data_IF_439912962040
#
_entry.id   IF_439912962040
#
_cell.length_a   1.000
_cell.length_b   1.000
_cell.length_c   1.000
_cell.angle_alpha   90.00
_cell.angle_beta   90.00
_cell.angle_gamma   90.00
#
_symmetry.space_group_name_H-M   'P 1'
#
loop_
_entity.id
_entity.type
_entity.pdbx_description
1 polymer ?
#
# COMPACT_ATOMS: atom_id res chain seq x y z
N UNK A 1 1.81 2.88 28.24
CA UNK A 1 0.17 1.63 28.22
C UNK A 1 -0.40 2.57 29.15
N UNK A 2 -1.71 3.29 28.22
CA UNK A 2 -2.67 4.01 28.59
C UNK A 2 -4.35 3.14 28.88
N UNK A 3 -3.98 2.38 29.81
CA UNK A 3 -4.79 1.71 30.68
C UNK A 3 -6.16 2.27 30.98
N UNK A 4 -6.26 3.66 31.62
CA UNK A 4 -7.13 4.68 31.72
C UNK A 4 -7.43 5.99 30.85
N UNK A 5 -7.22 5.84 29.59
CA UNK A 5 -7.78 7.44 29.08
C UNK A 5 -8.75 6.61 28.28
N UNK A 6 -10.48 7.24 28.04
CA UNK A 6 -11.11 6.69 27.14
C UNK A 6 -10.62 7.11 25.06
N UNK A 7 -10.42 5.81 24.91
CA UNK A 7 -9.92 6.07 23.43
C UNK A 7 -10.41 6.96 22.67
N UNK A 8 -11.58 7.69 22.96
CA UNK A 8 -11.61 8.83 22.12
C UNK A 8 -10.95 10.27 22.49
N UNK A 9 -10.99 10.44 23.86
CA UNK A 9 -10.52 11.19 23.89
C UNK A 9 -8.57 11.12 24.25
N UNK A 10 -8.18 9.96 24.01
CA UNK A 10 -6.84 9.84 23.36
C UNK A 10 -6.72 10.14 22.03
N UNK A 11 -7.62 9.87 20.83
CA UNK A 11 -7.60 10.23 19.99
C UNK A 11 -7.68 11.80 19.52
N UNK A 12 -8.28 12.40 19.92
CA UNK A 12 -8.19 13.52 20.05
C UNK A 12 -7.36 14.65 20.47
N UNK A 13 -7.00 14.10 21.52
CA UNK A 13 -5.81 14.32 21.99
C UNK A 13 -4.54 14.19 21.46
N UNK A 14 -4.00 12.70 20.76
CA UNK A 14 -3.32 12.43 19.97
C UNK A 14 -2.95 13.27 18.81
N UNK A 15 -3.77 13.54 17.42
CA UNK A 15 -4.33 14.44 16.67
C UNK A 15 -3.79 15.86 17.01
N UNK A 16 -4.62 16.72 17.95
CA UNK A 16 -4.77 17.95 18.31
C UNK A 16 -3.50 17.56 19.33
N UNK A 17 -2.25 17.28 19.35
CA UNK A 17 -1.35 17.67 21.00
C UNK A 17 -0.40 19.08 20.09
N UNK A 18 -1.23 20.23 20.93
CA UNK A 18 -0.82 21.25 20.77
C UNK A 18 0.46 21.65 21.04
N UNK A 19 1.45 20.64 22.24
CA UNK A 19 2.15 20.95 22.99
C UNK A 19 3.31 20.30 22.21
N UNK A 20 3.10 19.40 21.02
CA UNK A 20 4.23 19.45 19.70
C UNK A 20 4.18 20.55 18.96
N UNK A 21 5.18 21.10 18.74
CA UNK A 21 5.80 22.20 18.21
C UNK A 21 5.99 21.75 16.96
N UNK A 22 6.17 20.54 16.04
CA UNK A 22 6.21 20.01 14.58
C UNK A 22 5.06 18.96 14.49
N UNK A 23 3.81 19.37 15.09
CA UNK A 23 2.52 18.70 14.99
C UNK A 23 2.25 18.67 13.32
N UNK A 24 2.82 17.83 12.56
CA UNK A 24 2.55 17.95 11.31
C UNK A 24 1.22 16.77 10.57
N UNK A 25 0.68 16.50 11.52
CA UNK A 25 -0.79 15.71 11.77
C UNK A 25 -1.75 16.41 11.37
N UNK A 26 -2.20 17.47 11.46
CA UNK A 26 -3.02 18.10 11.33
C UNK A 26 -3.23 18.74 9.78
N UNK A 27 -1.86 18.92 9.34
CA UNK A 27 -1.43 19.21 7.74
C UNK A 27 -1.18 18.41 6.83
N UNK A 28 -0.88 17.40 7.14
CA UNK A 28 -1.32 15.78 6.69
C UNK A 28 -2.88 15.21 6.61
N UNK A 29 -3.52 15.75 7.21
CA UNK A 29 -4.93 15.29 7.21
C UNK A 29 -5.63 16.61 6.22
N UNK A 30 -5.21 17.47 6.52
CA UNK A 30 -5.97 18.70 5.01
C UNK A 30 -5.26 18.41 3.64
N UNK A 31 -3.79 18.19 3.98
CA UNK A 31 -3.44 17.68 2.26
C UNK A 31 -4.04 16.55 1.74
N UNK A 32 -4.12 15.16 2.63
CA UNK A 32 -4.97 13.81 2.25
C UNK A 32 -6.70 15.06 1.77
N UNK A 33 -7.21 15.83 2.41
CA UNK A 33 -8.29 15.58 2.27
C UNK A 33 -8.54 16.14 0.78
N UNK A 34 -7.54 17.17 0.48
CA UNK A 34 -7.29 17.60 -0.64
C UNK A 34 -7.41 17.33 -1.89
N UNK A 35 -5.91 16.06 -1.54
CA UNK A 35 -5.87 15.25 -2.47
C UNK A 35 -7.12 14.10 -2.63
N UNK A 36 -7.72 13.40 -1.41
CA UNK A 36 -9.07 12.75 -1.93
C UNK A 36 -9.76 13.58 -2.47
N UNK A 37 -10.27 14.66 -2.22
CA UNK A 37 -11.49 15.58 -3.09
C UNK A 37 -11.16 15.91 -4.63
N UNK A 38 -9.74 15.94 -4.77
CA UNK A 38 -9.32 16.32 -6.65
C UNK A 38 -9.21 14.67 -7.17
N UNK A 39 -9.15 13.70 -6.22
CA UNK A 39 -9.22 12.65 -7.19
C UNK A 39 -10.65 11.78 -7.04
N UNK A 40 -11.58 12.43 -5.91
CA UNK A 40 -12.79 11.89 -6.52
C UNK A 40 -13.42 12.45 -7.64
N UNK A 41 -13.22 14.05 -7.52
CA UNK A 41 -14.02 14.80 -8.81
C UNK A 41 -13.05 14.37 -9.95
N UNK A 42 -12.08 13.80 -10.10
CA UNK A 42 -11.49 13.43 -11.30
C UNK A 42 -11.76 12.04 -11.63
N UNK A 43 -12.14 11.05 -10.64
CA UNK A 43 -12.54 9.82 -11.06
C UNK A 43 -14.06 9.95 -11.63
N UNK A 44 -14.88 10.90 -11.22
CA UNK A 44 -16.52 11.24 -11.40
C UNK A 44 -16.37 11.71 -12.85
N UNK A 45 -15.23 12.17 -13.17
CA UNK A 45 -14.96 13.10 -14.50
C UNK A 45 -14.31 11.82 -15.20
N UNK A 46 -13.32 11.34 -15.53
CA UNK A 46 -12.71 10.13 -16.32
C UNK A 46 -12.86 8.95 -16.27
N UNK A 47 -14.28 8.77 -15.09
CA UNK A 47 -14.86 7.23 -15.18
C UNK A 47 -16.37 7.05 -15.51
N UNK A 48 -16.96 7.94 -16.34
CA UNK A 48 -18.09 8.23 -16.15
C UNK A 48 -18.92 6.81 -16.92
N UNK A 49 -18.24 5.86 -17.78
CA UNK A 49 -18.84 5.17 -18.67
C UNK A 49 -18.32 3.85 -17.74
N UNK A 50 -19.02 2.66 -18.33
CA UNK A 50 -18.38 1.27 -18.17
C UNK A 50 -17.12 0.86 -18.88
N UNK A 51 -15.79 0.79 -18.57
CA UNK A 51 -14.33 -0.22 -19.32
C UNK A 51 -15.23 -0.98 -20.16
N UNK A 52 -14.59 -0.82 -20.76
CA UNK A 52 -15.03 -1.56 -22.70
C UNK A 52 -13.73 -2.78 -22.94
N UNK A 53 -12.99 -2.36 -21.79
CA UNK A 53 -11.23 -3.12 -22.37
C UNK A 53 -10.54 -3.66 -21.16
N UNK A 54 -10.15 -4.91 -21.40
CA UNK A 54 -9.28 -5.08 -19.64
C UNK A 54 -8.02 -3.69 -19.22
N UNK A 55 -7.67 -3.05 -20.45
CA UNK A 55 -6.93 -2.04 -20.26
C UNK A 55 -7.46 -0.85 -19.56
N UNK A 56 -8.78 -0.69 -19.82
CA UNK A 56 -9.67 0.23 -19.21
C UNK A 56 -9.71 0.01 -18.02
N UNK A 57 -9.91 -0.80 -17.48
CA UNK A 57 -10.37 -1.17 -16.03
C UNK A 57 -8.82 -1.63 -15.23
N UNK A 58 -7.59 -1.68 -16.05
CA UNK A 58 -6.17 -1.63 -15.73
C UNK A 58 -6.33 -0.20 -15.37
N UNK A 59 -6.52 1.04 -15.89
CA UNK A 59 -6.24 2.12 -15.81
C UNK A 59 -6.61 2.45 -14.50
N UNK A 60 -8.39 2.15 -14.35
CA UNK A 60 -8.89 2.42 -13.26
C UNK A 60 -8.30 2.15 -11.82
N UNK A 61 -7.80 0.99 -11.98
CA UNK A 61 -7.05 0.06 -10.67
C UNK A 61 -5.66 1.11 -9.95
N UNK A 62 -4.80 1.12 -11.09
CA UNK A 62 -3.83 2.19 -11.01
C UNK A 62 -4.21 3.40 -10.70
N UNK A 63 -5.15 4.08 -11.40
CA UNK A 63 -5.55 5.14 -10.82
C UNK A 63 -5.63 5.27 -9.06
N UNK A 64 -6.02 4.33 -8.60
CA UNK A 64 -5.96 4.54 -6.97
C UNK A 64 -4.85 3.70 -6.58
N UNK A 65 -4.16 3.13 -6.94
CA UNK A 65 -2.44 2.67 -6.47
C UNK A 65 -1.77 3.77 -6.80
N UNK A 66 -1.93 4.77 -7.70
CA UNK A 66 -1.37 6.05 -7.48
C UNK A 66 -1.75 7.34 -6.30
N UNK A 67 -2.93 7.01 -6.34
CA UNK A 67 -3.29 7.59 -5.09
C UNK A 67 -2.83 7.01 -3.89
N UNK A 68 -2.85 5.80 -3.68
CA UNK A 68 -2.27 5.53 -2.47
C UNK A 68 -1.10 5.51 -2.09
N UNK A 69 0.03 5.81 -2.94
CA UNK A 69 1.56 6.18 -3.31
C UNK A 69 1.49 7.89 -2.25
N UNK A 70 1.01 8.24 -3.33
CA UNK A 70 0.68 10.01 -3.07
C UNK A 70 0.51 10.34 -1.60
N UNK A 71 -1.11 9.49 -0.96
CA UNK A 71 -1.02 9.79 0.14
C UNK A 71 -0.29 8.95 1.73
N UNK A 72 -0.35 7.49 1.28
CA UNK A 72 0.25 6.94 2.22
C UNK A 72 1.85 6.72 2.44
N UNK A 73 2.99 7.39 0.82
CA UNK A 73 4.17 7.38 1.44
C UNK A 73 4.46 8.23 2.27
N UNK A 74 4.72 10.04 1.64
CA UNK A 74 4.36 10.79 2.51
C UNK A 74 4.47 10.53 3.91
N UNK A 75 2.97 9.99 4.25
CA UNK A 75 2.50 9.66 5.34
C UNK A 75 2.94 9.14 6.23
N UNK A 76 3.48 7.92 5.95
CA UNK A 76 4.53 6.87 6.70
C UNK A 76 5.64 7.67 6.94
N UNK A 77 6.28 8.00 5.89
CA UNK A 77 8.00 8.74 5.93
C UNK A 77 7.60 10.16 7.42
N UNK A 78 6.33 10.71 7.34
CA UNK A 78 6.61 11.68 8.44
C UNK A 78 5.76 11.23 9.46
N UNK A 79 5.45 10.15 9.50
CA UNK A 79 4.87 10.20 11.20
C UNK A 79 4.19 8.64 10.55
N UNK A 80 4.56 7.48 10.95
CA UNK A 80 4.32 5.99 10.80
C UNK A 80 2.97 5.79 12.03
N UNK A 81 3.47 6.74 13.47
CA UNK A 81 1.67 6.25 14.62
C UNK A 81 0.79 6.65 14.20
N UNK A 82 0.90 8.13 13.59
CA UNK A 82 -0.48 8.91 12.41
C UNK A 82 -0.69 7.73 11.43
N UNK A 83 -0.38 7.46 10.59
CA UNK A 83 -0.06 6.26 9.76
C UNK A 83 -1.26 5.21 9.95
N UNK A 84 -0.31 4.08 11.17
CA UNK A 84 -1.24 3.20 11.42
C UNK A 84 -2.67 3.69 11.82
N UNK A 85 -2.94 4.60 12.90
CA UNK A 85 -4.20 5.29 13.16
C UNK A 85 -4.97 5.67 12.29
N UNK A 86 -4.64 5.92 10.99
CA UNK A 86 -5.64 6.36 9.68
C UNK A 86 -5.60 5.40 8.50
N UNK A 87 -4.55 4.34 8.60
CA UNK A 87 -4.96 2.66 7.72
C UNK A 87 -5.94 2.03 8.62
N UNK A 88 -6.06 2.61 10.19
CA UNK A 88 -7.32 1.30 10.92
C UNK A 88 -8.25 1.80 10.65
N UNK A 89 -8.50 4.00 10.81
CA UNK A 89 -9.50 4.16 10.58
C UNK A 89 -10.08 4.11 8.98
N UNK A 90 -9.34 4.16 7.99
CA UNK A 90 -9.72 3.98 6.85
C UNK A 90 -10.20 2.61 6.02
N UNK A 91 -9.70 1.10 6.78
CA UNK A 91 -9.66 0.05 6.57
C UNK A 91 -11.55 -0.45 7.47
N UNK A 92 -11.34 0.34 8.48
CA UNK A 92 -13.00 0.21 8.67
C UNK A 92 -13.99 1.15 8.45
N UNK A 93 -13.19 2.08 7.62
CA UNK A 93 -14.06 3.23 6.87
C UNK A 93 -15.00 2.24 5.63
N UNK A 94 -13.97 1.93 5.12
CA UNK A 94 -14.28 1.04 3.68
C UNK A 94 -14.99 0.01 3.72
N UNK A 95 -14.54 -1.17 4.70
CA UNK A 95 -15.97 -2.20 5.35
C UNK A 95 -16.96 -1.92 5.69
N UNK A 96 -17.22 -0.45 5.99
CA UNK A 96 -18.31 -0.16 6.46
C UNK A 96 -18.89 0.61 5.07
N UNK A 97 -18.39 1.48 3.98
CA UNK A 97 -19.07 1.80 3.22
C UNK A 97 -19.18 0.47 2.02
N UNK A 98 -19.04 -0.79 2.39
CA UNK A 98 -19.07 -1.68 1.39
C UNK A 98 -20.18 -2.65 2.05
N UNK A 99 -20.05 -2.20 3.44
CA UNK A 99 -21.80 -2.73 3.99
C UNK A 99 -22.91 -1.98 3.66
N UNK A 100 -22.71 -0.62 3.55
CA UNK A 100 -24.05 0.09 2.75
C UNK A 100 -24.07 0.20 1.70
N UNK A 101 -22.64 0.07 0.32
CA UNK A 101 -23.32 -0.56 -0.49
C UNK A 101 -23.78 -1.73 -1.09
N UNK A 102 -23.82 -2.94 -0.33
CA UNK A 102 -24.32 -4.45 0.01
C UNK A 102 -25.38 -4.30 0.27
N UNK A 103 -25.94 -3.25 1.10
CA UNK A 103 -27.51 -3.60 1.35
C UNK A 103 -28.34 -2.39 1.04
N UNK A 104 -27.26 -1.62 0.21
CA UNK A 104 -28.31 -0.20 -0.18
C UNK A 104 -28.78 0.74 0.60
N UNK A 105 -27.94 0.64 1.94
CA UNK A 105 -29.11 1.54 3.02
C UNK A 105 -28.62 2.75 2.36
N UNK A 106 -29.81 3.33 2.95
CA UNK A 106 -30.76 4.84 2.33
C UNK A 106 -29.35 5.76 3.44
N UNK A 107 -29.09 7.11 2.78
CA UNK A 107 -29.53 7.60 1.47
C UNK A 107 -28.15 7.53 0.06
N UNK A 108 -27.21 6.51 0.74
CA UNK A 108 -25.87 7.03 0.11
C UNK A 108 -25.58 5.57 -0.42
N UNK A 109 -26.16 4.53 -0.43
CA UNK A 109 -26.29 3.38 -0.48
C UNK A 109 -26.07 2.82 -2.08
N UNK A 110 -27.12 3.22 -3.13
CA UNK A 110 -27.49 3.24 -4.25
C UNK A 110 -26.37 4.00 -5.31
N UNK A 111 -26.12 4.96 -4.93
CA UNK A 111 -24.71 5.83 -5.25
C UNK A 111 -23.54 5.35 -5.27
N UNK A 112 -22.97 4.30 -3.96
CA UNK A 112 -21.86 3.77 -3.72
C UNK A 112 -22.04 2.51 -5.19
N UNK A 113 -23.20 1.49 -5.53
CA UNK A 113 -23.20 0.68 -5.94
C UNK A 113 -23.36 1.18 -7.34
N UNK A 114 -23.75 2.23 -7.67
CA UNK A 114 -23.31 2.47 -9.33
C UNK A 114 -22.15 3.16 -9.54
N UNK A 115 -21.66 4.04 -8.64
CA UNK A 115 -19.93 4.40 -8.66
C UNK A 115 -19.07 2.85 -8.57
N UNK A 116 -18.97 1.87 -7.73
CA UNK A 116 -18.13 0.73 -7.31
C UNK A 116 -18.36 -0.26 -8.32
N UNK A 117 -19.56 -0.79 -9.01
CA UNK A 117 -18.97 -1.32 -10.05
C UNK A 117 -18.78 -1.03 -11.09
N UNK A 118 -17.95 0.80 -11.47
CA UNK A 118 -17.71 0.64 -12.69
C UNK A 118 -16.13 0.32 -12.66
N UNK A 119 -15.75 -0.59 -11.05
CA UNK A 119 -14.31 -1.14 -10.96
C UNK A 119 -14.46 -2.64 -10.44
N UNK A 120 -15.32 -2.88 -10.61
CA UNK A 120 -15.40 -4.42 -10.50
C UNK A 120 -14.60 -5.41 -11.52
N UNK A 121 -13.77 -5.94 -11.28
CA UNK A 121 -12.73 -6.90 -11.88
C UNK A 121 -13.02 -8.44 -12.10
N UNK A 122 -12.56 -9.02 -13.27
CA UNK A 122 -12.48 -10.63 -13.06
C UNK A 122 -12.01 -11.24 -11.64
N UNK A 123 -11.11 -9.97 -10.90
CA UNK A 123 -10.95 -10.88 -9.46
C UNK A 123 -11.36 -10.54 -8.04
N UNK A 124 -12.62 -9.77 -8.12
CA UNK A 124 -14.09 -9.31 -7.66
C UNK A 124 -15.04 -11.03 -7.89
N UNK A 125 -14.65 -11.95 -7.35
CA UNK A 125 -15.98 -12.53 -7.38
C UNK A 125 -16.81 -12.88 -6.28
N UNK A 126 -18.25 -12.65 -6.31
CA UNK A 126 -19.33 -12.51 -5.95
C UNK A 126 -19.46 -11.28 -5.17
N UNK A 127 -20.06 -11.57 -4.03
CA UNK A 127 -21.78 -9.67 -3.95
C UNK A 127 -20.21 -9.03 -3.33
N UNK A 128 -19.16 -9.00 -2.86
CA UNK A 128 -18.92 -8.17 -1.92
C UNK A 128 -17.32 -7.56 -3.39
N UNK A 129 -17.16 -6.01 -3.37
CA UNK A 129 -16.07 -5.64 -4.16
C UNK A 129 -15.19 -5.25 -3.27
N UNK A 130 -13.83 -6.23 -3.51
CA UNK A 130 -13.05 -6.23 -2.40
C UNK A 130 -11.68 -5.79 -2.68
N UNK A 131 -11.18 -5.78 -4.29
CA UNK A 131 -9.70 -5.12 -4.40
C UNK A 131 -9.64 -3.62 -4.06
N UNK A 132 -10.35 -2.43 -3.43
CA UNK A 132 -10.14 -1.39 -3.21
C UNK A 132 -10.12 -1.72 -1.44
N UNK A 133 -10.50 -2.93 -0.54
CA UNK A 133 -10.27 -2.99 0.28
C UNK A 133 -8.78 -4.21 0.57
N UNK A 134 -8.87 -4.82 -0.21
CA UNK A 134 -7.26 -5.47 -0.47
C UNK A 134 -6.25 -4.53 -0.68
N UNK A 135 -6.00 -4.10 -1.47
CA UNK A 135 -4.86 -2.52 -1.68
C UNK A 135 -4.79 -2.13 -0.37
N UNK A 136 -6.06 -1.41 0.06
CA UNK A 136 -5.70 -0.92 2.05
C UNK A 136 -5.39 -1.49 2.73
N UNK A 137 -6.00 -2.91 2.88
CA UNK A 137 -5.25 -4.10 3.81
C UNK A 137 -3.76 -3.92 3.29
N UNK A 138 -3.32 -4.16 2.29
CA UNK A 138 -2.13 -4.89 1.42
C UNK A 138 -1.09 -3.94 1.97
N UNK A 139 -1.73 -2.11 1.85
CA UNK A 139 -0.98 -1.35 2.60
C UNK A 139 -0.54 -1.17 4.08
N UNK A 140 -1.49 -1.73 4.87
CA UNK A 140 -1.80 -1.13 6.08
C UNK A 140 -0.79 -2.31 7.35
N UNK A 141 -0.96 -4.05 6.33
CA UNK A 141 -0.61 -4.89 7.26
C UNK A 141 0.75 -4.59 7.81
N UNK A 142 1.89 -4.19 6.94
CA UNK A 142 3.46 -4.26 6.98
C UNK A 142 3.43 -3.02 8.38
N UNK A 143 2.52 -1.76 8.00
CA UNK A 143 2.55 -1.23 9.25
C UNK A 143 2.01 -1.34 10.72
N UNK A 144 1.71 -2.05 10.37
CA UNK A 144 0.48 -2.70 11.47
C UNK A 144 1.43 -3.60 12.11
N UNK A 145 1.66 -4.28 11.34
CA UNK A 145 3.10 -5.68 12.10
C UNK A 145 4.12 -4.87 13.05
N UNK A 146 4.62 -4.00 11.95
CA UNK A 146 5.63 -3.17 12.39
C UNK A 146 6.16 -2.75 13.42
N UNK A 147 4.44 -1.95 14.29
CA UNK A 147 4.30 -1.10 15.42
C UNK A 147 4.06 -2.21 16.31
N UNK A 148 3.79 -3.56 16.26
CA UNK A 148 3.50 -4.53 17.13
C UNK A 148 4.82 -4.86 17.92
N UNK A 149 6.15 -4.68 17.05
CA UNK A 149 7.65 -5.25 17.52
C UNK A 149 7.68 -3.59 18.41
N UNK A 150 7.37 -2.51 18.46
CA UNK A 150 7.58 -1.49 19.28
C UNK A 150 8.51 -0.77 18.33
N UNK A 151 8.47 -0.75 17.23
CA UNK A 151 9.64 0.05 16.00
C UNK A 151 8.75 1.04 15.98
N UNK A 152 9.62 2.22 16.10
CA UNK A 152 8.70 3.71 15.41
C UNK A 152 8.79 4.13 13.82
N UNK A 153 9.82 3.57 13.20
CA UNK A 153 9.95 3.74 12.11
C UNK A 153 10.10 2.39 11.31
N UNK A 154 9.71 1.46 10.68
CA UNK A 154 10.43 0.62 9.89
C UNK A 154 10.17 0.65 8.40
N UNK A 155 11.42 0.06 8.14
CA UNK A 155 11.36 -0.14 6.33
C UNK A 155 11.04 -1.02 5.93
N UNK A 156 10.32 -2.22 6.64
CA UNK A 156 9.45 -3.13 6.37
C UNK A 156 8.36 -2.67 6.23
N UNK A 157 7.30 -1.48 6.97
CA UNK A 157 6.30 -1.12 7.31
C UNK A 157 6.14 -0.24 5.29
N UNK A 158 7.15 0.32 4.69
CA UNK A 158 6.73 0.18 3.63
C UNK A 158 6.66 -0.41 2.48
N UNK A 159 7.01 -2.10 3.03
CA UNK A 159 6.71 -2.97 2.22
C UNK A 159 5.30 -2.69 1.14
N UNK A 160 4.07 -3.03 2.30
CA UNK A 160 2.63 -3.12 0.87
C UNK A 160 2.96 -1.82 -0.11
N UNK A 161 3.33 -0.45 0.91
CA UNK A 161 3.16 0.94 -0.15
C UNK A 161 4.44 0.80 -1.50
N UNK A 162 5.11 0.09 -1.58
CA UNK A 162 5.90 0.16 -2.31
C UNK A 162 5.81 -0.69 -3.47
N UNK A 163 5.18 -2.28 -2.88
CA UNK A 163 5.19 -2.99 -3.58
C UNK A 163 3.72 -3.14 -4.23
N UNK A 164 2.93 -2.49 -3.87
CA UNK A 164 1.60 -2.45 -4.39
C UNK A 164 1.64 -1.01 -5.28
N UNK A 165 1.99 -0.27 -4.94
CA UNK A 165 1.75 0.88 -5.34
C UNK A 165 2.62 1.40 -6.05
N UNK A 166 4.14 1.16 -6.23
CA UNK A 166 4.92 1.43 -7.23
C UNK A 166 5.57 -0.01 -8.16
N UNK A 167 5.30 -0.84 -7.27
CA UNK A 167 5.85 -2.07 -8.06
C UNK A 167 4.89 -2.58 -9.18
N UNK A 168 3.88 -3.31 -8.13
CA UNK A 168 3.11 -3.51 -9.40
C UNK A 168 2.28 -2.88 -10.32
N UNK A 169 1.94 -1.19 -9.93
CA UNK A 169 1.71 -0.05 -11.47
C UNK A 169 3.15 0.01 -12.18
N UNK A 170 4.36 -0.25 -11.82
CA UNK A 170 5.23 -0.01 -12.51
C UNK A 170 5.32 -1.82 -13.40
N UNK A 171 4.82 -2.69 -12.95
CA UNK A 171 5.12 -4.39 -13.29
C UNK A 171 3.95 -3.90 -14.69
N UNK A 172 2.79 -3.66 -14.49
CA UNK A 172 1.70 -3.17 -15.26
C UNK A 172 1.88 -2.70 -16.47
N UNK A 173 1.73 -1.23 -15.93
CA UNK A 173 2.33 -0.63 -17.07
C UNK A 173 3.52 -0.17 -18.17
N UNK A 174 4.41 -1.50 -18.08
CA UNK A 174 5.45 -1.66 -18.47
C UNK A 174 5.17 -2.93 -19.27
N UNK A 175 4.90 -3.68 -18.37
CA UNK A 175 3.78 -5.45 -19.30
C UNK A 175 2.97 -5.16 -20.05
N UNK A 176 2.16 -4.23 -20.25
CA UNK A 176 1.21 -3.76 -21.86
C UNK A 176 1.49 -2.72 -22.87
N UNK A 177 2.85 -2.44 -22.06
CA UNK A 177 3.29 -1.94 -22.96
C UNK A 177 4.47 -2.23 -24.04
N UNK A 178 5.05 -2.70 -23.72
CA UNK A 178 6.49 -3.26 -23.96
C UNK A 178 6.51 -4.80 -23.56
N UNK A 179 5.45 -5.91 -22.76
CA UNK A 179 5.63 -7.31 -22.46
C UNK A 179 5.51 -7.93 -24.46
N UNK A 180 6.64 -8.85 -23.85
CA UNK A 180 6.34 -9.86 -25.03
C UNK A 180 6.32 -11.01 -24.39
N UNK A 181 7.50 -11.46 -23.35
CA UNK A 181 7.35 -12.87 -23.25
C UNK A 181 6.77 -12.86 -21.73
N UNK A 182 5.75 -14.26 -21.37
CA UNK A 182 5.18 -13.95 -20.58
C UNK A 182 5.61 -15.46 -19.68
N UNK A 183 5.34 -15.05 -18.22
CA UNK A 183 5.60 -15.88 -17.11
C UNK A 183 4.87 -17.61 -17.35
N UNK A 184 5.65 -18.68 -17.17
CA UNK A 184 4.20 -19.77 -17.93
C UNK A 184 3.31 -19.86 -16.58
N UNK A 185 2.35 -20.26 -17.36
CA UNK A 185 0.49 -20.11 -16.81
C UNK A 185 0.50 -19.04 -16.18
N UNK A 186 0.69 -17.76 -16.75
CA UNK A 186 0.37 -16.12 -16.28
C UNK A 186 0.15 -15.49 -17.23
N UNK A 187 -0.66 -14.63 -17.36
CA UNK A 187 -0.58 -13.15 -17.98
C UNK A 187 0.33 -12.30 -17.80
N UNK A 188 0.89 -12.05 -17.20
CA UNK A 188 2.11 -11.61 -16.20
C UNK A 188 3.50 -11.73 -17.47
N UNK A 189 4.33 -10.84 -17.33
CA UNK A 189 5.25 -10.33 -18.41
C UNK A 189 6.94 -10.63 -17.44
N UNK A 190 7.56 -11.15 -18.43
CA UNK A 190 9.30 -10.88 -17.62
C UNK A 190 9.47 -9.33 -17.57
N UNK A 191 9.14 -8.58 -19.02
CA UNK A 191 9.46 -7.44 -18.79
C UNK A 191 8.72 -6.49 -17.94
N UNK A 192 7.27 -6.32 -17.63
CA UNK A 192 6.72 -6.18 -16.06
C UNK A 192 7.66 -6.57 -14.82
N UNK A 193 8.13 -7.84 -15.18
CA UNK A 193 8.64 -7.72 -13.39
C UNK A 193 10.36 -7.30 -13.81
N UNK A 194 10.68 -6.81 -14.79
CA UNK A 194 12.01 -6.36 -14.56
C UNK A 194 11.77 -4.81 -14.31
N UNK A 195 10.57 -4.43 -14.76
CA UNK A 195 9.96 -2.79 -14.35
C UNK A 195 9.63 -2.81 -12.78
N UNK A 196 9.22 -4.09 -11.86
CA UNK A 196 9.02 -3.93 -10.88
C UNK A 196 10.27 -4.37 -10.11
N UNK A 197 11.06 -4.96 -10.58
CA UNK A 197 12.51 -5.11 -9.47
C UNK A 197 13.17 -3.12 -9.11
N UNK A 198 13.53 -3.18 -10.76
CA UNK A 198 13.97 -1.86 -11.19
C UNK A 198 13.28 -0.52 -10.38
N UNK A 199 11.92 -0.51 -10.09
CA UNK A 199 11.01 0.20 -9.93
C UNK A 199 11.34 0.13 -8.18
N UNK A 200 10.88 -0.85 -7.63
CA UNK A 200 11.27 -0.98 -6.27
C UNK A 200 12.80 -1.02 -5.70
N UNK A 201 13.44 -1.32 -6.32
CA UNK A 201 15.06 -1.38 -5.93
C UNK A 201 15.13 0.00 -5.98
N UNK A 202 15.06 0.90 -6.96
CA UNK A 202 15.29 2.16 -6.48
C UNK A 202 14.97 3.05 -5.71
N UNK A 203 13.32 3.47 -5.55
CA UNK A 203 12.60 3.90 -4.34
C UNK A 203 13.08 3.32 -3.06
N UNK A 204 13.01 2.00 -2.87
CA UNK A 204 13.63 1.69 -1.26
C UNK A 204 15.56 1.80 -1.44
N UNK A 205 16.07 2.15 -1.97
CA UNK A 205 17.51 2.72 -2.07
C UNK A 205 17.39 4.04 -1.27
N UNK A 206 16.71 4.90 -2.32
CA UNK A 206 16.75 6.30 -1.93
C UNK A 206 15.93 6.60 -0.46
N UNK A 207 14.87 5.53 -0.05
CA UNK A 207 14.46 5.76 1.46
C UNK A 207 15.59 5.31 2.35
N UNK A 208 16.32 3.81 2.36
CA UNK A 208 17.42 3.40 3.09
C UNK A 208 18.11 4.29 2.84
N UNK A 209 19.02 4.70 2.01
CA UNK A 209 19.95 6.37 2.10
C UNK A 209 19.51 7.50 2.95
N UNK A 210 18.25 7.78 2.56
CA UNK A 210 17.60 8.74 3.69
C UNK A 210 16.82 8.46 4.85
N UNK A 211 16.81 7.68 5.32
CA UNK A 211 15.83 7.40 6.80
C UNK A 211 16.62 6.48 7.38
N UNK A 212 17.83 5.59 7.10
CA UNK A 212 18.58 4.46 7.78
C UNK A 212 19.40 5.14 8.08
N UNK A 213 20.07 5.65 9.48
CA UNK A 213 21.47 5.96 10.26
C UNK A 213 22.09 4.63 9.85
N UNK A 214 23.28 4.85 9.64
CA UNK A 214 24.61 4.08 9.24
C UNK A 214 23.97 2.98 8.00
N UNK A 215 23.77 3.42 6.90
CA UNK A 215 23.32 2.46 5.90
C UNK A 215 24.67 1.58 5.65
N UNK A 216 24.70 0.31 5.32
CA UNK A 216 25.54 -0.03 4.84
C UNK A 216 25.62 -0.78 3.11
N UNK A 217 26.26 -0.77 2.07
CA UNK A 217 26.22 -1.47 0.43
C UNK A 217 25.32 -2.89 0.75
N UNK A 218 25.78 -3.63 1.87
CA UNK A 218 25.32 -4.96 1.99
C UNK A 218 23.67 -5.09 1.99
N UNK A 219 22.84 -3.91 2.31
CA UNK A 219 21.55 -3.33 2.51
C UNK A 219 20.78 -3.11 1.20
N UNK A 220 21.35 -2.67 0.34
CA UNK A 220 21.14 -2.22 -1.20
C UNK A 220 21.19 -4.00 -1.85
N UNK A 221 22.12 -4.68 -1.89
CA UNK A 221 22.29 -5.72 -2.01
C UNK A 221 21.22 -6.85 -1.90
N UNK A 222 20.63 -6.75 -0.82
CA UNK A 222 19.72 -7.29 0.07
C UNK A 222 18.34 -6.63 -0.54
N UNK A 223 18.01 -5.41 -0.78
CA UNK A 223 16.56 -4.88 -1.39
C UNK A 223 16.83 -5.24 -2.97
N UNK A 224 18.04 -6.08 -3.73
CA UNK A 224 17.76 -6.16 -4.61
C UNK A 224 17.47 -7.68 -5.29
N UNK A 225 18.10 -7.95 -4.06
CA UNK A 225 17.81 -9.78 -4.26
C UNK A 225 16.01 -9.88 -3.83
N UNK A 226 15.92 -9.31 -2.56
CA UNK A 226 14.62 -9.27 -2.28
C UNK A 226 13.48 -8.13 -3.54
N UNK A 227 13.68 -7.91 -4.32
CA UNK A 227 13.08 -6.86 -5.13
C UNK A 227 13.03 -8.33 -6.60
N UNK A 228 13.55 -8.79 -6.75
CA UNK A 228 13.59 -9.87 -7.83
C UNK A 228 13.02 -11.30 -7.61
N UNK A 229 12.86 -11.72 -5.64
CA UNK A 229 12.51 -13.02 -5.32
C UNK A 229 10.62 -12.50 -5.41
N UNK A 230 10.43 -11.68 -4.92
CA UNK A 230 9.41 -10.67 -5.28
C UNK A 230 8.47 -10.78 -6.49
N UNK A 231 9.31 -9.82 -7.28
CA UNK A 231 8.64 -10.16 -8.89
C UNK A 231 8.93 -11.65 -9.46
N UNK A 232 9.49 -12.35 -9.01
CA UNK A 232 9.59 -13.87 -9.24
C UNK A 232 7.93 -14.33 -8.99
N UNK A 233 7.89 -13.63 -7.42
CA UNK A 233 6.33 -14.95 -7.21
C UNK A 233 5.58 -14.27 -7.66
N UNK A 234 5.65 -12.79 -7.59
CA UNK A 234 4.34 -11.63 -8.74
C UNK A 234 4.36 -12.59 -9.90
N UNK A 235 5.52 -12.80 -10.93
CA UNK A 235 5.38 -13.61 -12.18
C UNK A 235 4.85 -14.91 -12.39
N UNK A 236 4.65 -15.84 -11.34
CA UNK A 236 4.41 -17.08 -11.22
C UNK A 236 2.54 -17.23 -10.57
N UNK A 237 2.62 -16.69 -9.83
CA UNK A 237 1.93 -16.49 -9.19
C UNK A 237 0.33 -15.83 -9.62
N UNK A 238 -0.97 -16.43 -9.23
CA UNK A 238 -1.98 -16.22 -9.10
C UNK A 238 -3.16 -16.15 -8.60
N UNK A 239 -2.69 -15.61 -7.01
CA UNK A 239 -2.98 -15.46 -5.73
C UNK A 239 -3.44 -14.24 -5.94
N UNK A 240 -3.81 -13.49 -4.73
CA UNK A 240 -4.23 -11.78 -5.20
C UNK A 240 -3.10 -11.02 -4.50
N UNK A 241 -2.33 -10.67 -5.85
CA UNK A 241 -0.84 -9.78 -5.51
C UNK A 241 -1.78 -8.73 -4.71
N UNK A 242 -2.63 -7.65 -4.07
CA UNK A 242 -2.55 -6.68 -3.57
C UNK A 242 -2.58 -7.44 -1.76
N UNK A 243 -2.09 -8.58 -1.19
CA UNK A 243 -2.60 -9.04 -0.31
C UNK A 243 -0.72 -10.26 -0.43
N UNK A 244 -0.40 -11.16 -0.81
CA UNK A 244 1.03 -11.66 -1.27
C UNK A 244 1.69 -10.86 -1.26
N UNK A 245 1.97 -10.07 -1.79
CA UNK A 245 3.12 -9.74 -2.11
C UNK A 245 3.75 -8.50 -1.18
N UNK A 246 2.87 -7.86 -0.39
CA UNK A 246 3.50 -6.93 0.73
C UNK A 246 4.06 -7.70 1.53
N UNK A 247 3.16 -8.67 1.91
CA UNK A 247 3.65 -9.63 3.19
C UNK A 247 4.75 -10.41 3.13
N UNK A 248 4.74 -10.96 2.25
CA UNK A 248 6.19 -11.89 1.31
C UNK A 248 7.12 -10.72 1.03
N UNK A 249 7.09 -9.76 0.60
CA UNK A 249 7.88 -8.75 0.83
C UNK A 249 8.58 -8.49 2.22
N UNK A 250 7.67 -8.03 3.12
CA UNK A 250 7.70 -7.67 4.46
C UNK A 250 8.84 -9.00 5.18
N UNK A 251 8.57 -10.11 5.04
CA UNK A 251 8.79 -11.30 5.53
C UNK A 251 10.56 -11.76 4.96
N UNK A 252 10.26 -11.36 3.65
CA UNK A 252 12.07 -11.46 3.40
C UNK A 252 13.01 -10.18 3.98
N UNK A 253 12.53 -9.02 3.84
CA UNK A 253 13.11 -7.76 4.62
C UNK A 253 12.89 -8.36 5.95
N UNK A 254 12.55 -8.37 7.21
CA UNK A 254 12.43 -9.49 8.35
C UNK A 254 13.64 -10.28 8.23
N UNK A 255 13.70 -11.01 7.75
CA UNK A 255 14.48 -12.36 7.68
C UNK A 255 15.92 -11.90 7.43
N UNK A 256 16.31 -11.30 6.11
CA UNK A 256 17.95 -11.06 6.11
C UNK A 256 18.23 -9.66 6.84
N UNK A 257 17.58 -9.39 7.76
CA UNK A 257 17.30 -8.23 9.00
C UNK A 257 18.12 -8.45 9.86
N UNK A 258 17.23 -10.28 10.61
CA UNK A 258 17.68 -10.61 11.53
C UNK A 258 18.90 -11.47 11.67
N UNK A 259 19.59 -12.32 10.46
CA UNK A 259 20.69 -12.31 10.93
C UNK A 259 21.88 -11.60 10.74
N UNK A 260 21.50 -10.12 10.74
CA UNK A 260 22.69 -9.06 10.63
C UNK A 260 23.08 -8.86 12.85
N UNK A 261 21.71 -9.13 13.06
CA UNK A 261 21.14 -8.79 14.78
C UNK A 261 22.52 -10.06 15.36
N UNK A 262 22.37 -11.03 15.24
CA UNK A 262 22.94 -11.98 15.66
C UNK A 262 24.61 -12.42 15.53
N UNK A 263 24.91 -11.58 14.17
CA UNK A 263 26.58 -11.87 13.98
C UNK A 263 27.53 -10.65 15.13
N UNK A 264 26.62 -9.73 15.59
CA UNK A 264 26.93 -8.87 16.56
C UNK A 264 27.07 -9.37 18.30
N UNK A 265 25.87 -9.98 18.46
CA UNK A 265 25.99 -11.09 19.22
C UNK A 265 27.07 -12.13 19.71
N UNK A 266 27.31 -12.50 18.71
CA UNK A 266 28.13 -13.71 19.04
C UNK A 266 29.77 -13.25 19.03
N UNK A 267 30.26 -12.11 19.07
CA UNK A 267 31.19 -11.50 19.14
C UNK A 267 31.98 -10.77 20.34
N UNK A 268 31.13 -10.92 21.58
CA UNK A 268 31.07 -10.04 22.91
C UNK A 268 31.65 -11.38 23.50
#
# INVERSE_FOLDING_TARGET
MFINTEPFMWTVNFIFNFNEPENKKMLLFFIWLIFISIFVLLALNLFKDKPKTARDLNIRRKYYHFLAVLIFLPGYILDPNFMHLAFSFATSAMIMLEYIRYFRVWPIGDYLQKFLILFVDSKDSGPAILSHIYLIIGCALPVWISRFRGISFSVSGLCGIITLGVGDSMASVFGQKFGRYKWPNSNKTIEGSVAFVLSVFFIYTIILIKAVPDFNYLEVVKIFVISVITALLEGISNQNDNVILPLFMMSLVNMLNYENSHHFSSTI
#
